data_IF_442506798053
#
_entry.id   IF_442506798053
#
_cell.length_a   1.000
_cell.length_b   1.000
_cell.length_c   1.000
_cell.angle_alpha   90.00
_cell.angle_beta   90.00
_cell.angle_gamma   90.00
#
_symmetry.space_group_name_H-M   'P 1'
#
loop_
_entity.id
_entity.type
_entity.pdbx_description
1 polymer ?
#
# COMPACT_ATOMS: atom_id res chain seq x y z
N UNK A 1 -10.54 -3.37 4.69
CA UNK A 1 -8.82 -4.41 4.38
C UNK A 1 -7.75 -3.53 5.31
N UNK A 2 -7.07 -3.97 5.50
CA UNK A 2 -5.89 -2.90 5.86
C UNK A 2 -5.00 -3.89 5.94
N UNK A 3 -3.66 -3.15 5.11
CA UNK A 3 -2.55 -3.76 4.46
C UNK A 3 -0.63 -2.70 4.80
N UNK A 4 0.15 -3.11 4.91
CA UNK A 4 1.01 -2.41 4.96
C UNK A 4 2.54 -2.61 3.70
N UNK A 5 2.95 -1.37 3.38
CA UNK A 5 3.94 -1.70 2.74
C UNK A 5 3.35 -2.42 1.44
N UNK A 6 4.24 -2.80 0.43
CA UNK A 6 3.46 -3.67 -0.49
C UNK A 6 2.30 -3.96 -0.53
N UNK A 7 1.87 -4.70 1.13
CA UNK A 7 0.60 -5.50 1.17
C UNK A 7 -0.43 -4.61 0.91
N UNK A 8 -0.26 -2.95 1.32
CA UNK A 8 -1.16 -2.09 1.54
C UNK A 8 -1.56 -1.83 -0.22
N UNK A 9 -0.44 -1.10 -0.84
CA UNK A 9 -0.67 -1.22 -2.27
C UNK A 9 -1.65 -2.34 -2.87
N UNK A 10 -1.08 -3.40 -2.71
CA UNK A 10 -2.07 -4.88 -3.58
C UNK A 10 -3.79 -4.68 -3.16
N UNK A 11 -3.54 -4.49 -1.13
CA UNK A 11 -4.73 -4.53 -0.95
C UNK A 11 -5.51 -3.23 -1.43
N UNK A 12 -5.32 -2.36 -1.65
CA UNK A 12 -5.99 -0.82 -2.35
C UNK A 12 -6.06 -1.12 -4.04
N UNK A 13 -5.41 -2.13 -4.28
CA UNK A 13 -5.58 -2.47 -5.85
C UNK A 13 -7.03 -3.66 -5.92
N UNK A 14 -6.90 -4.09 -5.32
CA UNK A 14 -7.52 -5.52 -4.86
C UNK A 14 -9.13 -5.01 -4.57
N UNK A 15 -9.12 -4.14 -3.42
CA UNK A 15 -10.16 -3.40 -3.05
C UNK A 15 -11.21 -2.43 -3.99
N UNK A 16 -10.30 -1.53 -4.76
CA UNK A 16 -10.87 -0.87 -5.81
C UNK A 16 -12.09 -1.66 -7.04
N UNK A 17 -11.34 -3.03 -7.00
CA UNK A 17 -11.91 -4.06 -8.02
C UNK A 17 -13.11 -5.03 -7.26
N UNK A 18 -13.85 -4.80 -6.02
CA UNK A 18 -14.46 -5.55 -5.01
C UNK A 18 -15.33 -4.62 -4.55
N UNK A 19 -16.67 -4.52 -4.77
CA UNK A 19 -17.58 -3.86 -4.11
C UNK A 19 -17.62 -4.39 -2.52
N UNK A 20 -17.55 -5.82 -2.48
CA UNK A 20 -18.05 -6.01 -0.75
C UNK A 20 -16.33 -5.01 0.23
N UNK A 21 -15.42 -4.46 -0.16
CA UNK A 21 -14.52 -4.00 0.44
C UNK A 21 -15.29 -2.24 0.66
N UNK A 22 -15.69 -1.96 2.27
CA UNK A 22 -16.25 -0.79 2.35
C UNK A 22 -15.40 0.01 2.54
N UNK A 23 -14.10 -0.49 3.25
CA UNK A 23 -12.95 1.02 3.37
C UNK A 23 -11.71 0.33 3.46
N UNK A 24 -10.53 1.00 3.04
CA UNK A 24 -8.78 0.54 3.11
C UNK A 24 -8.45 0.99 4.09
N UNK A 25 -7.40 0.41 4.98
CA UNK A 25 -6.30 1.37 5.87
C UNK A 25 -4.65 1.17 5.03
N UNK A 26 -3.80 1.61 4.68
CA UNK A 26 -2.91 1.82 4.31
C UNK A 26 -1.60 2.04 5.31
N UNK A 27 -0.55 1.07 5.41
CA UNK A 27 0.40 1.84 6.10
C UNK A 27 1.73 2.20 5.17
N UNK A 28 2.74 3.09 5.09
CA UNK A 28 3.58 3.11 4.13
C UNK A 28 3.78 2.38 2.92
N UNK A 29 2.61 2.58 2.11
CA UNK A 29 1.99 2.33 0.96
C UNK A 29 2.75 2.81 -0.40
N UNK A 30 3.47 2.37 -1.38
CA UNK A 30 3.38 2.51 -2.62
C UNK A 30 2.91 3.09 -3.13
N UNK A 31 3.43 3.94 -4.08
CA UNK A 31 2.37 4.86 -4.68
C UNK A 31 2.17 4.03 -6.50
N UNK A 32 3.33 3.66 -7.15
CA UNK A 32 3.62 2.83 -7.97
C UNK A 32 4.79 1.66 -7.74
N UNK A 33 4.82 0.71 -8.45
CA UNK A 33 5.85 -0.31 -9.06
C UNK A 33 6.76 0.04 -10.25
N UNK A 34 6.46 0.96 -10.78
CA UNK A 34 7.50 1.34 -11.50
C UNK A 34 8.78 0.95 -11.97
N UNK A 35 9.58 1.28 -10.60
CA UNK A 35 11.14 1.09 -10.55
C UNK A 35 11.02 -0.20 -9.88
N UNK A 36 10.33 -1.25 -10.26
CA UNK A 36 10.66 -2.52 -10.13
C UNK A 36 10.51 -3.46 -11.49
N UNK A 37 9.43 -2.71 -11.95
CA UNK A 37 9.26 -3.37 -13.48
C UNK A 37 9.99 -2.80 -14.43
N UNK A 38 10.70 -1.39 -14.03
CA UNK A 38 12.03 -1.17 -15.06
C UNK A 38 13.30 -1.94 -14.59
N UNK A 39 13.50 -2.27 -13.47
CA UNK A 39 14.78 -3.40 -13.02
C UNK A 39 14.00 -4.45 -12.53
N UNK A 40 13.40 -5.82 -13.36
CA UNK A 40 13.23 -6.80 -13.07
C UNK A 40 13.72 -8.01 -11.98
N UNK A 41 14.88 -7.63 -12.95
CA UNK A 41 15.90 -8.75 -12.66
C UNK A 41 16.19 -8.57 -11.10
N UNK A 42 16.86 -7.57 -11.14
CA UNK A 42 17.31 -6.45 -9.61
C UNK A 42 16.52 -6.78 -8.20
N UNK A 43 15.06 -6.71 -8.71
CA UNK A 43 13.93 -6.88 -7.55
C UNK A 43 13.82 -8.43 -7.52
N UNK A 44 13.90 -8.95 -8.70
CA UNK A 44 14.17 -10.56 -7.98
C UNK A 44 15.21 -10.91 -6.92
N UNK A 45 16.27 -10.53 -7.56
CA UNK A 45 17.53 -10.86 -6.78
C UNK A 45 17.51 -10.23 -5.31
N UNK A 46 17.05 -9.10 -5.00
CA UNK A 46 16.77 -8.62 -3.91
C UNK A 46 15.76 -9.52 -2.97
N UNK A 47 14.74 -9.93 -3.62
CA UNK A 47 13.17 -10.83 -3.35
C UNK A 47 13.73 -11.95 -2.69
N UNK A 48 14.80 -12.46 -3.54
CA UNK A 48 15.00 -13.54 -3.09
C UNK A 48 16.21 -14.03 -1.89
N UNK A 49 17.04 -12.88 -1.92
CA UNK A 49 17.85 -12.55 -0.80
C UNK A 49 17.24 -12.63 0.51
N UNK A 50 15.90 -11.95 0.22
CA UNK A 50 15.41 -11.61 1.76
C UNK A 50 14.35 -12.35 1.91
N UNK A 51 14.14 -13.65 1.22
CA UNK A 51 13.74 -14.90 1.21
C UNK A 51 11.80 -14.80 0.68
N UNK A 52 11.47 -13.47 0.09
CA UNK A 52 10.11 -13.08 -0.44
C UNK A 52 9.76 -14.46 -1.41
N UNK A 53 10.86 -14.27 -1.80
CA UNK A 53 10.80 -15.08 -3.62
C UNK A 53 11.72 -16.40 -3.06
N UNK A 54 11.01 -17.76 -2.71
CA UNK A 54 11.27 -19.13 -2.36
C UNK A 54 11.71 -20.19 -2.99
N UNK A 55 10.53 -19.77 -4.61
CA UNK A 55 10.64 -20.76 -5.36
C UNK A 55 11.73 -20.36 -6.44
N UNK A 56 12.31 -21.51 -6.41
CA UNK A 56 13.39 -21.29 -8.00
C UNK A 56 12.93 -20.92 -9.21
N UNK A 57 11.91 -21.51 -9.66
CA UNK A 57 11.48 -21.77 -10.99
C UNK A 57 10.71 -20.52 -11.03
N UNK A 58 10.64 -19.29 -9.95
CA UNK A 58 9.34 -18.04 -10.63
C UNK A 58 10.88 -17.17 -10.59
N UNK A 59 9.95 -16.56 -11.44
CA UNK A 59 9.41 -15.96 -12.24
C UNK A 59 9.21 -17.01 -13.43
N UNK A 60 8.33 -18.03 -14.22
CA UNK A 60 8.82 -18.43 -15.35
C UNK A 60 9.50 -17.43 -16.35
N UNK A 61 9.34 -16.94 -16.39
CA UNK A 61 9.70 -15.34 -17.45
C UNK A 61 9.93 -14.29 -16.53
N UNK A 62 11.01 -13.75 -16.49
CA UNK A 62 11.48 -12.17 -16.09
C UNK A 62 10.85 -10.70 -16.72
N UNK A 63 11.03 -10.77 -17.81
CA UNK A 63 10.21 -9.74 -18.68
C UNK A 63 8.54 -9.89 -18.41
N UNK A 64 7.99 -11.10 -18.44
CA UNK A 64 6.95 -10.93 -17.80
C UNK A 64 6.26 -10.49 -16.89
N UNK A 65 6.86 -11.04 -16.04
CA UNK A 65 6.99 -10.50 -14.46
C UNK A 65 6.91 -9.34 -14.10
N UNK A 66 8.03 -8.25 -15.73
CA UNK A 66 8.02 -7.11 -15.22
C UNK A 66 6.86 -6.65 -16.08
N UNK A 67 6.33 -7.36 -17.11
CA UNK A 67 5.10 -6.15 -17.50
C UNK A 67 4.48 -6.58 -16.46
N UNK A 68 4.14 -7.37 -15.68
CA UNK A 68 2.81 -7.43 -14.97
C UNK A 68 3.04 -6.77 -13.65
N UNK A 69 3.77 -6.21 -13.24
CA UNK A 69 4.25 -5.16 -12.03
C UNK A 69 3.48 -4.26 -12.77
N UNK A 70 3.81 -3.24 -13.98
CA UNK A 70 2.92 -2.82 -14.74
C UNK A 70 1.59 -2.35 -14.09
N UNK A 71 1.12 -3.61 -14.57
CA UNK A 71 -0.33 -3.57 -14.47
C UNK A 71 -1.22 -3.23 -13.10
N UNK A 72 -0.16 -3.25 -11.63
CA UNK A 72 -0.48 -2.68 -10.62
C UNK A 72 -0.52 -1.47 -10.05
N UNK A 73 -1.70 -0.27 -10.93
CA UNK A 73 -1.62 0.92 -10.52
C UNK A 73 -2.39 1.00 -8.93
N UNK A 74 -1.43 1.64 -7.77
CA UNK A 74 -2.44 1.73 -6.69
C UNK A 74 -2.89 3.69 -6.89
N UNK A 75 -2.26 4.19 -7.72
CA UNK A 75 -2.57 5.39 -8.03
C UNK A 75 -3.87 5.52 -8.40
N UNK A 76 -4.05 4.39 -10.02
CA UNK A 76 -5.38 4.70 -10.61
C UNK A 76 -6.28 3.44 -10.19
N UNK A 77 -5.72 2.95 -8.84
CA UNK A 77 -7.20 2.18 -7.79
C UNK A 77 -7.41 2.62 -6.54
N UNK A 78 -6.66 3.73 -6.36
CA UNK A 78 -6.69 4.97 -5.31
C UNK A 78 -8.12 5.97 -5.93
N UNK A 79 -8.25 6.18 -7.58
CA UNK A 79 -9.09 6.95 -7.84
C UNK A 79 -10.26 5.95 -8.07
N UNK A 80 -10.76 5.01 -8.50
CA UNK A 80 -11.14 3.82 -8.57
C UNK A 80 -12.17 3.32 -7.27
N UNK A 81 -11.36 3.70 -6.10
CA UNK A 81 -11.50 3.20 -4.58
C UNK A 81 -12.57 4.45 -4.44
N UNK A 82 -12.68 5.93 -4.75
CA UNK A 82 -13.29 7.02 -4.03
C UNK A 82 -14.86 6.22 -4.76
N UNK A 83 -15.89 7.13 -3.58
CA UNK A 83 -15.32 7.92 -2.38
C UNK A 83 -15.50 6.67 -1.39
N UNK A 84 -15.21 5.44 -1.42
CA UNK A 84 -14.92 4.65 0.07
C UNK A 84 -14.22 5.23 0.58
N UNK A 85 -14.21 4.98 2.10
CA UNK A 85 -13.13 5.08 3.24
C UNK A 85 -12.30 5.28 2.73
N UNK A 86 -10.67 5.44 2.52
CA UNK A 86 -9.31 5.00 2.58
C UNK A 86 -8.51 6.39 3.25
N UNK A 87 -8.03 5.25 4.34
CA UNK A 87 -6.95 5.59 5.32
C UNK A 87 -5.56 5.48 5.00
N UNK A 88 -4.31 6.84 5.28
CA UNK A 88 -3.43 6.50 4.74
C UNK A 88 -2.63 6.83 5.86
N UNK A 89 -1.55 6.03 6.52
CA UNK A 89 -0.46 6.20 7.34
C UNK A 89 0.92 6.23 6.81
N UNK A 90 2.01 7.03 6.87
CA UNK A 90 3.26 7.54 6.91
C UNK A 90 4.08 7.79 8.01
N UNK A 91 5.32 7.01 7.89
CA UNK A 91 6.12 7.46 9.04
C UNK A 91 7.01 8.78 8.39
N UNK A 92 7.32 9.50 8.70
CA UNK A 92 7.98 10.80 8.33
C UNK A 92 9.29 10.70 8.20
N UNK A 93 10.34 9.83 8.76
CA UNK A 93 10.84 9.62 8.44
C UNK A 93 11.45 8.04 7.54
N UNK A 94 10.41 7.70 7.03
CA UNK A 94 10.56 6.56 6.34
C UNK A 94 11.19 6.31 5.05
N UNK A 95 12.86 5.82 5.09
CA UNK A 95 13.85 5.74 4.28
C UNK A 95 13.47 4.34 3.17
N UNK A 96 12.15 3.67 3.38
CA UNK A 96 12.07 2.82 2.40
C UNK A 96 11.19 2.80 1.70
N UNK A 97 10.14 3.89 1.78
CA UNK A 97 8.90 4.51 0.92
C UNK A 97 9.22 5.71 0.85
N UNK A 98 9.11 6.82 0.19
CA UNK A 98 9.02 8.19 0.33
C UNK A 98 7.76 8.25 0.47
N UNK A 99 7.26 8.92 1.85
CA UNK A 99 6.07 10.00 2.18
C UNK A 99 5.47 10.39 0.90
N UNK A 100 6.27 10.96 -0.18
CA UNK A 100 5.70 11.27 -1.09
C UNK A 100 4.18 10.43 -1.34
N UNK A 101 4.73 8.98 -1.90
CA UNK A 101 3.66 8.56 -2.24
C UNK A 101 2.24 8.17 -1.78
N UNK A 102 2.11 8.50 -0.38
CA UNK A 102 1.05 8.23 0.20
C UNK A 102 0.60 9.64 0.05
N UNK A 103 0.94 11.12 -0.04
CA UNK A 103 0.54 11.87 -0.84
C UNK A 103 -0.32 11.89 -2.17
N UNK A 104 0.37 11.17 -3.00
CA UNK A 104 0.16 11.32 -4.09
C UNK A 104 -1.54 10.20 -4.43
N UNK A 105 -1.15 9.06 -3.43
CA UNK A 105 -2.34 8.11 -3.17
C UNK A 105 -3.46 8.67 -2.78
N UNK A 106 -3.21 10.09 -1.37
CA UNK A 106 -4.49 10.69 -1.07
C UNK A 106 -4.87 11.90 -2.06
N UNK A 107 -4.03 12.39 -3.06
CA UNK A 107 -4.44 13.10 -3.98
C UNK A 107 -5.40 12.36 -4.88
N UNK A 108 -5.27 11.61 -5.30
CA UNK A 108 -5.82 10.49 -6.57
C UNK A 108 -7.15 9.89 -6.34
N UNK A 109 -7.15 10.02 -4.90
CA UNK A 109 -8.46 9.56 -3.69
C UNK A 109 -9.35 10.97 -4.08
N UNK A 110 -8.64 12.04 -3.56
CA UNK A 110 -9.38 12.97 -3.47
C UNK A 110 -10.15 13.25 -1.70
N UNK A 111 -10.79 12.15 -1.19
CA UNK A 111 -11.04 12.77 0.13
C UNK A 111 -10.55 11.40 1.19
N UNK A 112 -8.96 11.10 0.74
CA UNK A 112 -8.89 9.83 1.65
C UNK A 112 -7.91 11.27 3.11
N UNK A 113 -7.77 9.88 4.19
CA UNK A 113 -7.24 10.88 5.63
C UNK A 113 -6.44 10.13 5.43
N UNK A 114 -5.17 11.50 5.52
CA UNK A 114 -3.46 11.07 5.40
C UNK A 114 -3.13 11.16 6.97
N UNK A 115 -2.62 10.03 7.44
CA UNK A 115 -1.62 10.91 8.66
C UNK A 115 0.14 10.54 8.33
N UNK A 116 0.49 11.36 8.84
CA UNK A 116 2.27 11.44 8.89
C UNK A 116 2.69 11.52 9.76
N UNK A 117 3.36 10.23 10.45
CA UNK A 117 3.29 10.39 11.76
C UNK A 117 4.96 10.40 12.11
N UNK A 118 5.18 12.00 12.77
CA UNK A 118 6.80 12.51 13.01
C UNK A 118 7.03 11.38 13.99
N UNK A 119 8.40 11.25 13.74
CA UNK A 119 9.85 10.09 14.26
C UNK A 119 9.06 8.97 14.19
N UNK A 120 8.42 8.40 13.18
CA UNK A 120 8.38 7.31 12.81
C UNK A 120 8.75 6.74 11.37
N UNK A 121 9.57 5.47 11.17
CA UNK A 121 10.15 5.15 10.22
C UNK A 121 9.11 4.23 9.19
N UNK A 122 9.58 3.31 8.55
CA UNK A 122 8.69 2.44 7.73
C UNK A 122 8.20 1.35 8.33
N UNK A 123 8.86 1.14 9.71
CA UNK A 123 7.79 -0.38 10.66
C UNK A 123 6.68 0.14 11.14
N UNK A 124 6.18 1.22 10.81
CA UNK A 124 4.65 1.44 11.31
C UNK A 124 3.80 0.38 11.82
N UNK A 125 3.80 -0.43 11.51
CA UNK A 125 2.66 -1.66 11.90
C UNK A 125 4.17 -2.19 13.75
N UNK A 126 4.94 -1.77 13.99
CA UNK A 126 5.66 -2.22 15.44
C UNK A 126 5.47 -0.84 16.06
N UNK A 127 4.83 0.85 15.91
CA UNK A 127 4.97 1.83 16.55
C UNK A 127 3.19 1.74 17.16
N UNK A 128 3.50 1.53 18.27
CA UNK A 128 2.07 1.89 19.18
C UNK A 128 1.15 2.96 19.03
N UNK A 129 1.76 3.84 18.40
CA UNK A 129 0.76 5.17 18.44
C UNK A 129 0.30 4.78 16.69
N UNK A 130 1.18 4.48 16.02
CA UNK A 130 0.79 4.30 14.43
C UNK A 130 -0.96 3.00 14.59
N UNK A 131 -0.30 1.92 15.61
CA UNK A 131 -1.81 1.37 15.62
C UNK A 131 -2.46 1.45 16.77
N UNK A 132 -2.28 2.37 17.56
CA UNK A 132 -3.59 3.10 18.10
C UNK A 132 -5.02 4.28 17.26
N UNK A 133 -3.71 4.84 16.73
CA UNK A 133 -4.80 5.79 15.21
C UNK A 133 -5.44 4.98 14.46
N UNK A 134 -4.95 3.59 14.03
CA UNK A 134 -5.22 2.26 13.00
C UNK A 134 -6.46 2.23 13.48
N UNK A 135 -6.21 1.81 15.00
CA UNK A 135 -7.84 1.05 15.77
C UNK A 135 -8.78 2.53 16.11
N UNK A 136 -8.22 3.28 15.76
CA UNK A 136 -9.37 4.34 16.32
C UNK A 136 -10.03 4.62 15.19
N UNK A 137 -9.06 4.77 13.79
CA UNK A 137 -10.13 4.67 12.58
C UNK A 137 -10.95 4.01 12.21
N UNK A 138 -10.69 2.35 12.12
CA UNK A 138 -11.09 1.35 12.17
C UNK A 138 -12.64 1.98 12.88
N UNK A 139 -12.68 1.67 14.38
CA UNK A 139 -13.88 1.84 15.37
C UNK A 139 -14.92 3.17 14.56
N UNK A 140 -14.46 4.10 14.08
CA UNK A 140 -15.53 5.24 12.97
C UNK A 140 -15.71 4.58 12.47
N UNK A 141 -15.19 3.84 11.14
CA UNK A 141 -15.94 2.88 10.02
C UNK A 141 -16.92 1.77 10.41
N UNK A 142 -16.21 1.20 11.62
CA UNK A 142 -17.74 0.32 12.27
C UNK A 142 -18.62 1.07 12.85
N UNK A 143 -18.67 2.13 13.44
CA UNK A 143 -19.72 2.81 13.79
C UNK A 143 -20.61 3.24 12.42
N UNK A 144 -19.98 3.54 11.65
CA UNK A 144 -20.78 4.03 10.65
C UNK A 144 -21.65 3.08 9.81
N UNK A 145 -20.96 2.49 9.50
CA UNK A 145 -21.47 0.89 9.02
C UNK A 145 -22.79 0.16 9.77
N UNK A 146 -22.97 0.92 10.89
CA UNK A 146 -24.33 0.33 11.95
C UNK A 146 -25.47 1.81 11.89
N UNK A 147 -25.12 2.53 11.21
CA UNK A 147 -26.12 2.93 10.77
C UNK A 147 -26.90 3.08 9.74
#
# INVERSE_FOLDING_TARGET
>A
LVGNNTGGSLALCVAADDPRVNGCALLGARADFDDWAEQPRRFLEHSREIGAIRRPSFPPSVEEWGRELRRFRPTDAARRFAPRPLFLMHGAEDDIVPTADSRVLAQAHGSAELQVLTGAGHRLRHDPRAISILLGWLDRQRSIAAL
#
